data_IF_756786194984
#
_entry.id   IF_756786194984
#
_cell.length_a   1.000
_cell.length_b   1.000
_cell.length_c   1.000
_cell.angle_alpha   90.00
_cell.angle_beta   90.00
_cell.angle_gamma   90.00
#
_symmetry.space_group_name_H-M   'P 1'
#
loop_
_entity.id
_entity.type
_entity.pdbx_description
1 polymer ?
#
# COMPACT_ATOMS: atom_id res chain seq x y z
N UNK A 1 4.89 21.59 -1.50
CA UNK A 1 4.86 20.73 -0.48
C UNK A 1 3.61 19.99 -0.29
N UNK A 2 3.10 19.18 0.29
CA UNK A 2 2.09 18.62 0.55
C UNK A 2 1.84 18.74 1.85
N UNK A 3 0.90 19.77 2.54
CA UNK A 3 1.68 20.29 3.50
C UNK A 3 -0.15 21.10 3.83
N UNK A 4 -0.60 20.45 5.06
CA UNK A 4 -1.61 20.93 5.42
C UNK A 4 -1.10 21.59 7.37
N UNK A 5 -1.71 22.66 7.52
CA UNK A 5 -1.76 23.30 8.85
C UNK A 5 -2.63 23.23 9.58
N UNK A 6 -2.94 23.59 10.93
CA UNK A 6 -3.66 23.39 11.81
C UNK A 6 -5.63 23.52 11.55
N UNK A 7 -5.49 24.59 10.34
CA UNK A 7 -6.58 25.19 10.06
C UNK A 7 -7.53 23.14 8.92
N UNK A 8 -6.13 22.73 8.33
CA UNK A 8 -6.99 21.53 8.04
C UNK A 8 -6.44 20.18 9.06
N UNK A 9 -5.88 20.09 9.52
CA UNK A 9 -5.47 18.88 10.64
C UNK A 9 -6.51 19.27 12.17
N UNK A 10 -6.57 20.28 12.76
CA UNK A 10 -7.57 20.58 13.19
C UNK A 10 -8.86 20.62 13.05
N UNK A 11 -9.63 20.28 11.96
CA UNK A 11 -10.80 19.96 11.45
C UNK A 11 -10.72 18.71 11.23
N UNK A 12 -11.25 17.58 12.13
CA UNK A 12 -11.39 16.24 11.67
C UNK A 12 -12.12 15.84 10.48
N UNK A 13 -13.05 16.67 10.52
CA UNK A 13 -13.88 16.05 9.18
C UNK A 13 -12.82 16.86 7.90
N UNK A 14 -12.47 17.18 8.03
CA UNK A 14 -11.45 17.66 6.67
C UNK A 14 -10.05 16.40 7.05
N UNK A 15 -9.21 16.71 8.62
CA UNK A 15 -8.81 15.66 8.03
C UNK A 15 -8.35 14.05 7.86
N UNK A 16 -10.18 13.72 8.40
CA UNK A 16 -10.28 12.45 7.66
C UNK A 16 -10.62 12.03 6.44
N UNK A 17 -10.90 13.47 5.50
CA UNK A 17 -11.17 13.01 4.12
C UNK A 17 -9.63 12.83 3.52
N UNK A 18 -8.90 13.06 4.41
CA UNK A 18 -7.58 13.05 3.64
C UNK A 18 -6.88 11.81 4.20
N UNK A 19 -5.89 10.78 2.99
CA UNK A 19 -5.17 9.85 3.47
C UNK A 19 -4.02 9.57 2.43
N UNK A 20 -3.34 8.87 3.54
CA UNK A 20 -1.90 8.68 2.90
C UNK A 20 -1.42 7.38 2.51
N UNK A 21 -0.28 7.06 1.71
CA UNK A 21 -0.40 5.73 1.51
C UNK A 21 1.47 5.83 1.37
N UNK A 22 1.83 4.46 1.82
CA UNK A 22 3.48 4.04 2.35
C UNK A 22 3.18 2.20 1.18
N UNK A 23 3.99 2.27 0.69
CA UNK A 23 4.37 0.72 0.45
C UNK A 23 5.76 0.58 0.48
N UNK A 24 5.77 -0.99 0.50
CA UNK A 24 7.09 -1.81 0.53
C UNK A 24 7.67 -1.96 -1.18
N UNK A 25 6.77 -2.08 -2.20
CA UNK A 25 7.08 -2.71 -3.66
C UNK A 25 7.21 -4.46 -3.71
N UNK A 26 6.62 -4.34 -2.45
CA UNK A 26 6.15 -6.25 -2.67
C UNK A 26 4.55 -6.48 -2.36
N UNK A 27 3.91 -5.53 -2.50
CA UNK A 27 2.17 -5.38 -2.41
C UNK A 27 2.00 -5.05 -1.14
N UNK A 28 2.45 -4.73 -0.14
CA UNK A 28 2.60 -4.71 1.47
C UNK A 28 2.62 -3.18 1.48
N UNK A 29 1.67 -2.79 2.38
CA UNK A 29 1.53 -1.18 2.48
C UNK A 29 0.86 -0.51 3.94
N UNK A 30 1.20 0.23 4.29
CA UNK A 30 0.88 1.25 5.41
C UNK A 30 -0.01 2.85 4.99
N UNK A 31 -1.03 2.77 5.65
CA UNK A 31 -2.41 3.40 5.21
C UNK A 31 -2.81 4.18 6.24
N UNK A 32 -3.37 5.19 6.64
CA UNK A 32 -4.54 5.99 7.57
C UNK A 32 -4.72 7.53 6.99
N UNK A 33 -5.75 8.09 7.45
CA UNK A 33 -6.50 9.13 7.57
C UNK A 33 -4.97 10.46 7.89
N UNK A 34 -4.71 11.45 7.97
CA UNK A 34 -4.54 12.33 8.24
C UNK A 34 -4.41 12.63 9.65
N UNK A 35 -5.76 12.44 9.88
CA UNK A 35 -6.00 12.68 11.65
C UNK A 35 -6.03 11.47 12.42
N UNK A 36 -5.56 10.16 12.03
CA UNK A 36 -5.19 9.19 12.72
C UNK A 36 -6.50 8.13 12.85
N UNK A 37 -7.28 8.58 12.25
CA UNK A 37 -8.46 7.38 12.76
C UNK A 37 -8.44 6.19 11.66
N UNK A 38 -8.88 5.61 12.07
CA UNK A 38 -9.87 4.15 11.13
C UNK A 38 -10.84 4.74 10.72
N UNK A 39 -10.64 4.67 9.28
CA UNK A 39 -12.40 4.72 8.51
C UNK A 39 -12.28 4.18 7.62
N UNK A 40 -11.94 3.49 7.53
CA UNK A 40 -11.90 1.82 6.27
C UNK A 40 -10.89 1.10 6.81
N UNK A 41 -11.53 -0.67 6.63
CA UNK A 41 -10.74 -1.72 7.29
C UNK A 41 -9.70 -1.76 6.06
N UNK A 42 -9.10 -0.59 5.15
CA UNK A 42 -7.51 -0.81 4.70
C UNK A 42 -7.02 0.30 5.45
N UNK A 43 -7.17 0.79 6.82
CA UNK A 43 -6.44 1.53 7.58
C UNK A 43 -5.30 0.58 8.37
N UNK A 44 -4.01 0.49 8.48
CA UNK A 44 -3.22 0.05 9.06
C UNK A 44 -1.56 0.66 9.08
N UNK A 45 -1.25 0.20 9.92
CA UNK A 45 0.90 0.84 10.22
C UNK A 45 1.44 -0.94 9.05
N UNK A 46 0.90 -1.89 9.29
CA UNK A 46 1.25 -2.94 8.73
C UNK A 46 -0.02 -3.60 8.12
N UNK A 47 0.03 -3.31 6.66
CA UNK A 47 -0.72 -4.39 5.74
C UNK A 47 0.26 -5.51 5.36
N UNK A 48 0.53 -6.47 5.77
CA UNK A 48 1.46 -7.31 4.95
C UNK A 48 1.30 -8.21 3.78
N UNK A 49 2.39 -8.19 2.32
CA UNK A 49 1.79 -9.40 1.61
C UNK A 49 2.19 -10.49 1.69
N UNK A 50 1.43 -11.52 2.99
CA UNK A 50 2.46 -13.00 3.19
C UNK A 50 2.36 -13.85 2.05
N UNK A 51 1.81 -13.13 0.73
CA UNK A 51 2.63 -14.04 -0.45
C UNK A 51 2.85 -13.15 -1.31
N UNK A 52 4.14 -12.00 -1.46
CA UNK A 52 3.99 -11.21 -1.56
C UNK A 52 3.68 -11.63 -3.91
N UNK A 53 2.95 -10.20 -4.90
CA UNK A 53 2.09 -9.43 -4.11
C UNK A 53 1.10 -9.58 -3.39
N UNK A 54 0.54 -11.10 -3.00
CA UNK A 54 -0.95 -10.91 -2.47
C UNK A 54 -1.03 -11.29 -1.17
N UNK A 55 -2.21 -11.90 -0.53
CA UNK A 55 -2.30 -12.35 0.87
C UNK A 55 -1.82 -11.30 1.54
N UNK A 56 -2.99 -10.37 0.88
CA UNK A 56 -2.43 -9.06 2.60
C UNK A 56 -3.11 -9.18 3.63
N UNK A 57 -2.45 -8.88 4.49
CA UNK A 57 -2.86 -9.31 5.90
C UNK A 57 -2.49 -7.85 6.84
N UNK A 58 -4.11 -7.65 7.74
CA UNK A 58 -3.65 -6.33 8.40
C UNK A 58 -3.04 -7.01 9.40
N UNK A 59 -1.81 -6.90 10.44
CA UNK A 59 -1.30 -7.02 11.18
C UNK A 59 -0.95 -6.13 12.18
N UNK A 60 -0.57 -4.91 11.99
CA UNK A 60 -0.84 -3.57 12.85
C UNK A 60 -1.90 -2.52 12.34
N UNK A 61 -2.28 -2.20 13.33
CA UNK A 61 -3.73 -1.47 13.00
C UNK A 61 -3.30 -0.16 13.12
N UNK A 62 -2.93 0.48 14.42
CA UNK A 62 -2.49 1.64 14.56
C UNK A 62 -1.76 1.74 16.31
N UNK A 63 -1.08 2.35 16.77
CA UNK A 63 -0.65 2.74 17.76
C UNK A 63 -1.42 4.08 18.28
N UNK A 64 -1.75 3.53 19.76
CA UNK A 64 -2.26 4.51 20.59
C UNK A 64 -0.89 5.20 21.41
N UNK A 65 -0.90 6.33 20.72
CA UNK A 65 0.35 7.39 21.14
C UNK A 65 -0.16 8.32 22.26
N UNK A 66 0.93 8.42 23.56
CA UNK A 66 0.79 9.07 24.88
C UNK A 66 1.81 9.61 24.72
N UNK A 67 1.76 11.17 25.16
CA UNK A 67 2.96 12.04 25.75
C UNK A 67 3.37 12.58 26.76
N UNK A 68 3.73 11.97 27.74
CA UNK A 68 4.18 12.95 29.53
C UNK A 68 5.09 14.06 28.80
N UNK A 69 4.46 14.92 29.18
CA UNK A 69 5.48 16.62 29.61
C UNK A 69 4.73 17.74 30.21
N UNK A 70 5.55 18.26 30.84
CA UNK A 70 5.36 19.61 31.41
C UNK A 70 4.15 18.89 32.72
N UNK A 71 4.50 18.07 33.65
CA UNK A 71 3.67 17.41 34.43
C UNK A 71 1.80 16.50 33.54
N UNK A 72 1.80 16.91 32.54
CA UNK A 72 0.31 16.74 31.78
C UNK A 72 0.55 15.71 30.93
N UNK A 73 -0.40 14.98 30.53
CA UNK A 73 -0.65 13.60 29.55
C UNK A 73 -1.08 14.51 28.37
N UNK A 74 -0.58 13.64 26.97
CA UNK A 74 -0.93 14.81 25.89
C UNK A 74 -1.43 13.09 24.99
N UNK A 75 -2.58 12.80 25.00
CA UNK A 75 -3.50 11.76 23.67
C UNK A 75 -3.23 12.32 22.40
N UNK A 76 -2.16 11.89 21.53
CA UNK A 76 -2.00 11.98 20.11
C UNK A 76 -2.74 11.46 19.30
N UNK A 77 -3.17 10.18 19.56
CA UNK A 77 -4.11 9.67 18.75
C UNK A 77 -6.01 9.78 18.41
N UNK A 78 -6.67 9.03 17.92
CA UNK A 78 -7.96 9.64 17.61
C UNK A 78 -8.57 8.18 17.16
N UNK A 79 -9.76 8.01 17.87
CA UNK A 79 -10.49 7.51 17.42
C UNK A 79 -11.95 7.69 17.76
N UNK A 80 -12.39 6.76 16.69
CA UNK A 80 -14.43 6.97 16.71
C UNK A 80 -14.86 5.26 17.27
N UNK A 81 -15.80 5.29 17.51
CA UNK A 81 -16.29 4.49 18.64
C UNK A 81 -17.80 4.27 18.33
N UNK A 82 -18.17 2.78 18.15
CA UNK A 82 -19.46 2.71 17.94
C UNK A 82 -20.43 2.98 18.18
N UNK A 83 -20.26 4.00 19.58
CA UNK A 83 -21.69 4.61 19.96
C UNK A 83 -21.48 6.33 19.08
N UNK A 84 -20.65 6.86 18.68
CA UNK A 84 -20.36 8.05 18.20
C UNK A 84 -19.13 8.86 18.54
N UNK A 85 -18.51 8.11 19.89
CA UNK A 85 -17.87 9.08 20.63
C UNK A 85 -16.43 8.47 19.80
N UNK A 86 -15.71 10.35 20.15
CA UNK A 86 -14.63 10.58 19.79
C UNK A 86 -13.38 10.32 20.86
N UNK A 87 -12.73 9.72 21.18
CA UNK A 87 -11.41 9.76 22.15
C UNK A 87 -10.22 8.76 21.97
N UNK A 88 -9.54 9.13 21.84
CA UNK A 88 -9.00 10.48 22.57
C UNK A 88 -9.13 11.30 21.13
N UNK A 89 -8.70 12.47 21.66
CA UNK A 89 -8.86 13.44 20.21
C UNK A 89 -7.49 14.36 19.70
N UNK A 90 -6.61 13.68 19.76
CA UNK A 90 -5.18 14.15 19.46
C UNK A 90 -5.38 14.91 18.05
N UNK A 91 -5.85 15.10 17.25
CA UNK A 91 -6.12 16.02 16.20
C UNK A 91 -6.13 17.50 16.76
N UNK A 92 -6.88 17.88 17.91
CA UNK A 92 -6.93 18.72 18.65
C UNK A 92 -5.13 19.54 18.75
N UNK A 93 -4.51 18.53 19.03
CA UNK A 93 -3.31 18.75 19.50
C UNK A 93 -2.28 18.79 18.01
N UNK A 94 -2.68 18.04 16.93
CA UNK A 94 -2.00 18.43 15.09
C UNK A 94 -1.91 19.45 15.19
N UNK A 95 -0.89 20.26 14.88
CA UNK A 95 -0.33 21.24 14.21
C UNK A 95 -0.14 21.10 12.92
N UNK A 96 0.56 20.08 12.90
CA UNK A 96 1.22 19.97 10.82
C UNK A 96 0.85 18.62 10.18
N UNK A 97 0.18 18.45 8.94
CA UNK A 97 0.42 17.20 8.34
C UNK A 97 1.45 17.94 6.99
N UNK A 98 2.44 16.57 7.15
CA UNK A 98 3.31 17.06 5.52
C UNK A 98 3.84 15.67 4.66
N UNK A 99 4.37 15.72 3.43
CA UNK A 99 4.92 14.73 3.04
C UNK A 99 6.33 15.10 2.67
N UNK A 100 7.18 14.67 3.49
CA UNK A 100 8.51 14.33 3.33
C UNK A 100 8.97 13.54 2.09
N UNK A 101 9.43 14.06 0.92
CA UNK A 101 8.99 12.57 0.08
C UNK A 101 7.97 12.28 -0.20
N UNK A 102 7.67 10.77 0.14
CA UNK A 102 6.48 9.75 0.40
C UNK A 102 6.58 9.53 1.25
N UNK A 103 6.59 10.08 2.81
CA UNK A 103 6.93 9.77 3.82
C UNK A 103 5.73 10.94 4.99
N UNK A 104 4.80 10.54 5.38
CA UNK A 104 4.16 11.03 6.32
C UNK A 104 4.57 11.57 7.49
N UNK A 105 4.71 12.37 8.03
CA UNK A 105 4.72 12.93 8.64
C UNK A 105 4.22 14.33 9.38
N UNK A 106 3.70 14.18 10.87
CA UNK A 106 2.58 14.55 11.84
C UNK A 106 3.43 15.61 12.98
N UNK A 107 3.20 16.86 13.28
CA UNK A 107 3.91 17.71 13.69
C UNK A 107 2.75 17.77 15.29
N UNK A 108 2.40 17.57 16.53
CA UNK A 108 1.75 17.75 17.15
C UNK A 108 2.56 18.99 18.75
N UNK A 109 1.41 19.52 19.19
CA UNK A 109 1.95 20.78 20.13
C UNK A 109 1.63 19.93 21.22
N UNK A 110 2.74 19.77 22.50
CA UNK A 110 2.24 19.25 23.79
C UNK A 110 2.71 20.15 24.30
N UNK A 111 1.99 21.11 24.95
CA UNK A 111 2.43 22.46 26.04
C UNK A 111 3.12 23.01 25.29
N UNK A 112 4.66 23.03 25.58
CA UNK A 112 5.68 23.70 25.06
C UNK A 112 6.38 22.49 24.16
N UNK A 113 6.12 21.49 24.24
CA UNK A 113 6.94 20.91 23.67
C UNK A 113 6.23 20.46 21.84
N UNK A 114 7.05 20.50 21.08
CA UNK A 114 6.80 19.83 19.69
C UNK A 114 7.26 18.30 19.75
N UNK A 115 6.17 17.63 19.25
CA UNK A 115 6.65 16.34 18.63
C UNK A 115 6.16 15.32 17.54
N UNK A 116 7.34 15.24 16.69
CA UNK A 116 7.16 14.46 15.46
C UNK A 116 6.51 12.97 15.02
N UNK A 117 5.68 12.71 14.50
CA UNK A 117 5.65 11.04 14.04
C UNK A 117 6.17 10.97 12.62
N UNK A 118 6.69 10.52 12.19
CA UNK A 118 6.55 9.66 11.07
C UNK A 118 6.80 8.48 10.67
N UNK A 119 5.99 8.40 9.46
CA UNK A 119 5.93 6.15 8.96
C UNK A 119 6.59 6.29 7.55
N UNK A 120 7.51 5.45 7.26
CA UNK A 120 7.53 5.00 6.20
C UNK A 120 8.12 3.31 6.22
N UNK A 121 8.21 2.54 5.23
CA UNK A 121 8.41 0.91 5.21
C UNK A 121 9.42 0.74 4.34
N UNK A 122 10.21 -0.34 4.67
CA UNK A 122 11.73 -0.58 4.25
C UNK A 122 10.99 -1.46 2.99
N UNK A 123 11.99 -1.08 1.77
CA UNK A 123 11.94 -1.48 0.23
C UNK A 123 11.96 -2.89 0.42
N UNK A 124 11.54 -3.73 -0.31
CA UNK A 124 11.30 -4.92 -0.46
C UNK A 124 10.92 -5.97 0.85
N UNK A 125 10.64 -5.17 1.79
CA UNK A 125 10.21 -5.82 3.37
C UNK A 125 8.93 -5.57 3.70
N UNK A 126 8.21 -6.74 4.17
CA UNK A 126 7.37 -6.40 5.28
C UNK A 126 7.12 -6.17 6.57
N UNK A 127 8.14 -4.52 6.42
CA UNK A 127 8.36 -3.46 7.91
C UNK A 127 8.00 -2.22 7.39
N UNK A 128 7.36 -1.88 8.11
CA UNK A 128 7.20 -0.44 8.98
C UNK A 128 7.86 0.36 9.89
N UNK A 129 8.03 1.50 9.60
CA UNK A 129 9.17 2.09 10.87
C UNK A 129 8.21 3.47 11.40
N UNK A 130 7.96 3.33 12.47
CA UNK A 130 7.16 4.14 13.25
C UNK A 130 8.47 5.58 13.87
N UNK A 131 8.71 6.51 13.90
CA UNK A 131 9.87 6.95 14.55
C UNK A 131 9.07 8.60 14.98
N UNK A 132 9.10 8.64 16.56
CA UNK A 132 8.58 9.96 17.30
C UNK A 132 10.42 11.01 17.89
N UNK A 133 10.07 11.75 17.24
CA UNK A 133 11.37 12.69 17.95
C UNK A 133 10.69 14.21 18.47
N UNK A 134 10.97 14.33 19.98
CA UNK A 134 10.68 15.29 20.48
C UNK A 134 11.49 16.56 19.11
N UNK A 135 11.36 17.50 18.93
CA UNK A 135 11.61 18.26 17.83
C UNK A 135 12.42 19.38 18.70
N UNK A 136 11.21 20.12 19.95
CA UNK A 136 11.84 21.26 20.87
C UNK A 136 10.53 20.80 22.05
N UNK A 137 11.45 21.31 22.96
CA UNK A 137 11.11 21.79 24.30
C UNK A 137 12.05 22.14 25.05
N UNK A 138 11.59 22.65 26.57
CA UNK A 138 12.60 22.86 27.32
C UNK A 138 13.37 21.77 28.34
N UNK A 139 12.41 20.50 28.39
CA UNK A 139 12.46 19.26 29.11
C UNK A 139 12.22 17.94 28.28
N UNK A 140 12.51 17.17 28.73
CA UNK A 140 12.50 15.51 28.18
C UNK A 140 11.06 15.80 28.50
N UNK A 141 10.49 14.71 27.41
CA UNK A 141 9.08 14.13 26.80
C UNK A 141 9.35 12.21 27.53
N UNK A 142 8.45 11.84 28.02
CA UNK A 142 8.17 10.65 28.01
C UNK A 142 7.03 10.10 26.81
N UNK A 143 6.99 9.13 26.06
CA UNK A 143 6.40 8.35 25.42
C UNK A 143 6.03 7.02 25.99
N UNK A 144 4.39 6.90 25.67
CA UNK A 144 3.73 4.88 25.58
C UNK A 144 3.15 5.13 24.66
N UNK A 145 3.25 4.10 24.21
CA UNK A 145 3.07 3.53 22.24
C UNK A 145 2.08 3.13 22.93
N UNK A 146 0.94 2.41 22.50
CA UNK A 146 0.39 1.27 22.70
C UNK A 146 0.31 0.43 21.44
N UNK A 147 0.70 -1.07 21.18
CA UNK A 147 0.42 -1.11 19.90
C UNK A 147 -1.01 -1.87 19.66
N UNK A 148 -1.81 -2.02 18.59
CA UNK A 148 -2.39 -2.38 18.07
C UNK A 148 -2.66 -3.36 17.23
N UNK A 149 -2.56 -4.36 17.10
CA UNK A 149 -2.51 -5.92 16.14
C UNK A 149 -3.68 -6.19 15.74
N UNK A 150 -4.00 -7.11 14.84
CA UNK A 150 -4.78 -7.68 14.09
C UNK A 150 -4.08 -9.44 13.60
N UNK A 151 -4.98 -9.89 12.88
CA UNK A 151 -4.63 -10.64 11.82
C UNK A 151 -5.43 -11.23 10.64
N UNK A 152 -5.89 -10.25 10.43
CA UNK A 152 -6.94 -10.69 9.27
C UNK A 152 -6.76 -10.34 7.73
N UNK A 153 -7.37 -10.60 6.97
CA UNK A 153 -7.21 -10.52 5.36
C UNK A 153 -7.75 -8.91 5.32
N UNK A 154 -7.13 -8.17 4.47
CA UNK A 154 -7.66 -6.71 4.19
C UNK A 154 -9.22 -6.59 3.56
N UNK A 155 -9.38 -7.43 2.96
CA UNK A 155 -11.07 -7.44 2.89
C UNK A 155 -12.11 -7.79 4.02
N UNK A 156 -11.44 -8.34 4.72
CA UNK A 156 -11.77 -8.98 6.10
C UNK A 156 -12.31 -7.98 7.33
N UNK A 157 -13.24 -8.32 8.38
CA UNK A 157 -13.28 -7.77 9.32
C UNK A 157 -13.02 -8.29 10.92
N UNK A 158 -12.78 -7.85 11.96
CA UNK A 158 -12.23 -8.81 13.29
C UNK A 158 -13.25 -8.38 14.15
N UNK A 159 -13.50 -9.38 14.51
CA UNK A 159 -14.65 -9.37 15.77
C UNK A 159 -13.42 -10.12 16.82
N UNK A 160 -13.21 -9.45 18.31
CA UNK A 160 -12.41 -9.58 19.06
C UNK A 160 -13.00 -10.58 19.82
N UNK A 161 -12.08 -10.90 21.53
CA UNK A 161 -12.37 -12.04 22.18
C UNK A 161 -11.51 -13.38 21.61
N UNK A 162 -10.66 -13.38 20.92
CA UNK A 162 -9.97 -14.47 20.92
C UNK A 162 -8.51 -14.41 21.27
N UNK A 163 -7.61 -15.54 21.60
CA UNK A 163 -6.26 -15.31 22.20
C UNK A 163 -5.11 -15.02 21.09
N UNK A 164 -4.33 -14.40 20.94
CA UNK A 164 -3.06 -14.23 20.25
C UNK A 164 -1.95 -14.72 20.99
N UNK A 165 -0.67 -15.29 20.60
CA UNK A 165 -0.18 -15.51 21.37
C UNK A 165 1.25 -14.35 21.51
N UNK A 166 1.46 -13.87 22.56
CA UNK A 166 2.36 -12.45 22.90
C UNK A 166 3.59 -12.63 24.08
N UNK A 167 4.58 -13.00 22.94
CA UNK A 167 5.91 -13.55 23.88
C UNK A 167 6.51 -12.32 23.96
N UNK A 168 7.25 -12.06 25.40
CA UNK A 168 8.29 -11.28 25.20
C UNK A 168 9.78 -11.68 24.65
N UNK A 169 10.11 -10.67 23.93
CA UNK A 169 11.63 -10.78 23.24
C UNK A 169 12.78 -9.84 23.18
N UNK A 170 13.85 -10.15 22.70
CA UNK A 170 14.40 -8.65 22.57
C UNK A 170 14.65 -7.69 22.18
N UNK A 171 14.21 -6.62 22.71
CA UNK A 171 13.82 -5.06 22.35
C UNK A 171 12.31 -5.21 22.31
N UNK A 172 11.04 -6.18 22.49
CA UNK A 172 9.94 -5.94 22.07
C UNK A 172 9.07 -7.15 22.16
N UNK A 173 7.81 -7.41 21.58
CA UNK A 173 7.63 -8.54 21.44
C UNK A 173 7.54 -9.26 20.05
N UNK A 174 6.58 -10.42 20.31
CA UNK A 174 6.46 -11.40 19.08
C UNK A 174 5.20 -11.98 19.24
N UNK A 175 4.14 -11.62 18.21
CA UNK A 175 3.13 -12.01 18.07
C UNK A 175 2.59 -12.82 17.40
N UNK A 176 2.09 -14.12 17.81
CA UNK A 176 1.63 -14.85 16.54
C UNK A 176 -0.15 -15.08 17.22
N UNK A 177 -0.43 -15.25 15.87
CA UNK A 177 -2.58 -15.21 16.01
C UNK A 177 -2.89 -16.26 16.50
N UNK A 178 -2.34 -17.14 15.59
CA UNK A 178 -3.06 -18.86 15.97
C UNK A 178 -1.31 -19.72 15.74
N UNK A 179 -1.48 -21.05 16.01
CA UNK A 179 -0.36 -22.36 15.68
C UNK A 179 -0.61 -21.39 13.59
N UNK A 180 0.56 -21.57 13.07
CA UNK A 180 0.62 -21.62 11.57
C UNK A 180 0.81 -20.41 11.38
N UNK A 181 0.28 -19.03 11.88
CA UNK A 181 0.45 -17.50 11.21
C UNK A 181 1.84 -17.13 11.45
N UNK A 182 1.54 -16.50 10.33
CA UNK A 182 3.21 -15.56 10.16
C UNK A 182 3.41 -15.19 11.30
N UNK A 183 4.36 -15.02 12.49
CA UNK A 183 4.90 -14.56 13.35
C UNK A 183 4.84 -12.84 12.97
N UNK A 184 4.18 -11.59 13.63
CA UNK A 184 4.53 -10.37 14.14
C UNK A 184 5.92 -9.87 14.82
N UNK A 185 6.72 -9.24 14.81
CA UNK A 185 7.74 -8.33 15.90
C UNK A 185 7.21 -7.17 15.86
N UNK A 186 6.99 -6.48 17.33
CA UNK A 186 7.00 -5.00 17.19
C UNK A 186 7.95 -5.03 18.11
N UNK A 187 8.85 -4.32 17.53
CA UNK A 187 10.35 -4.10 18.12
C UNK A 187 10.88 -2.60 18.38
N UNK A 188 11.86 -2.09 19.59
CA UNK A 188 12.57 -1.04 19.56
C UNK A 188 13.71 -1.11 20.22
N UNK A 189 15.06 -0.37 19.81
CA UNK A 189 16.63 -0.15 20.22
C UNK A 189 15.96 0.55 21.13
N UNK A 190 15.36 1.74 21.48
CA UNK A 190 15.33 3.16 22.50
C UNK A 190 14.08 2.60 23.48
N UNK A 191 13.36 2.00 23.25
CA UNK A 191 11.90 1.41 24.06
C UNK A 191 12.41 0.57 25.36
N UNK A 192 11.71 0.95 26.05
CA UNK A 192 10.98 -0.27 27.03
C UNK A 192 9.62 -0.91 26.37
N UNK A 193 10.06 -2.64 26.31
CA UNK A 193 8.37 -3.20 25.75
C UNK A 193 7.84 -4.03 27.47
N UNK A 194 6.75 -3.46 27.42
CA UNK A 194 6.07 -4.62 27.83
C UNK A 194 4.52 -5.13 27.29
N UNK A 195 4.70 -6.70 27.46
CA UNK A 195 3.80 -7.27 26.97
C UNK A 195 1.88 -6.87 27.06
N UNK A 196 0.83 -7.19 26.29
CA UNK A 196 -0.40 -6.33 26.82
C UNK A 196 -1.13 -7.55 26.41
N UNK A 197 -2.57 -7.95 26.56
CA UNK A 197 -3.28 -8.15 26.10
C UNK A 197 -4.73 -7.84 26.32
N UNK A 198 -4.95 -6.71 25.77
CA UNK A 198 -6.42 -6.50 25.69
C UNK A 198 -6.72 -5.86 25.00
N UNK A 199 -8.45 -6.46 24.21
CA UNK A 199 -9.21 -6.13 22.97
C UNK A 199 -10.13 -4.90 23.31
N UNK A 200 -9.52 -3.93 22.15
CA UNK A 200 -10.07 -2.74 22.39
C UNK A 200 -11.60 -2.82 21.21
N UNK A 201 -12.10 -2.55 21.45
CA UNK A 201 -13.59 -2.62 20.84
C UNK A 201 -14.25 -2.00 20.46
N UNK A 202 -15.08 -2.25 19.06
CA UNK A 202 -15.85 -1.33 18.72
C UNK A 202 -15.37 0.15 17.80
N UNK A 203 -14.11 -0.15 16.93
CA UNK A 203 -13.94 0.93 16.64
C UNK A 203 -15.21 1.03 14.89
N UNK A 204 -15.12 2.06 15.17
CA UNK A 204 -16.40 2.84 13.72
C UNK A 204 -16.04 3.34 12.45
N UNK A 205 -15.56 2.38 11.62
CA UNK A 205 -14.76 2.58 10.27
C UNK A 205 -16.34 3.44 9.32
N UNK A 206 -16.29 4.67 9.71
CA UNK A 206 -16.81 5.53 9.10
C UNK A 206 -17.30 5.93 7.31
N UNK A 207 -15.86 5.28 6.65
CA UNK A 207 -16.02 4.86 5.36
C UNK A 207 -16.59 3.64 5.23
N UNK A 208 -16.23 2.42 5.77
CA UNK A 208 -17.33 1.21 5.39
C UNK A 208 -18.52 1.21 5.65
N UNK A 209 -18.95 1.85 6.56
CA UNK A 209 -20.58 2.72 6.74
C UNK A 209 -21.19 3.19 5.51
N UNK A 210 -20.78 4.07 4.94
CA UNK A 210 -20.99 4.87 4.02
C UNK A 210 -21.21 3.92 2.31
N UNK A 211 -20.85 2.79 2.65
CA UNK A 211 -19.96 1.97 1.56
C UNK A 211 -21.34 0.72 1.74
N UNK A 212 -22.65 0.84 3.07
CA UNK A 212 -22.65 -0.10 3.16
C UNK A 212 -22.63 -1.76 3.56
N UNK A 213 -21.07 -1.88 4.01
CA UNK A 213 -20.40 -2.65 4.35
C UNK A 213 -19.89 -2.69 6.17
N UNK A 214 -19.45 -3.53 6.59
CA UNK A 214 -19.57 -4.16 8.32
C UNK A 214 -18.70 -2.96 8.39
N UNK A 215 -19.04 -1.98 9.26
CA UNK A 215 -18.18 -0.67 9.95
C UNK A 215 -17.75 -0.99 11.59
N UNK A 216 -17.68 -2.11 12.15
CA UNK A 216 -17.22 -2.21 12.62
C UNK A 216 -15.75 -3.42 13.27
N UNK A 217 -15.05 -2.83 14.05
CA UNK A 217 -13.59 -3.58 14.14
C UNK A 217 -12.92 -3.42 15.40
N UNK A 218 -12.95 -4.71 15.86
CA UNK A 218 -12.22 -4.98 16.80
C UNK A 218 -10.44 -5.03 17.01
N UNK A 219 -9.04 -4.66 17.70
CA UNK A 219 -7.88 -4.70 17.58
C UNK A 219 -7.37 -5.43 18.97
N UNK A 220 -6.54 -6.09 19.13
CA UNK A 220 -5.73 -5.95 20.08
C UNK A 220 -4.47 -5.32 20.67
N UNK A 221 -4.50 -5.37 21.99
CA UNK A 221 -3.15 -4.17 22.12
C UNK A 221 -2.14 -5.21 22.84
N UNK A 222 -1.51 -5.38 21.83
CA UNK A 222 -0.36 -6.42 22.16
C UNK A 222 0.57 -5.99 23.11
N UNK A 223 1.17 -4.55 22.94
CA UNK A 223 2.41 -3.91 24.10
C UNK A 223 2.25 -2.61 23.70
N UNK A 224 2.88 -2.11 25.07
CA UNK A 224 3.44 -0.52 24.91
C UNK A 224 4.69 -0.61 24.73
N UNK A 225 5.09 0.48 24.62
CA UNK A 225 6.39 0.67 24.30
C UNK A 225 6.73 1.71 24.96
N UNK A 226 7.85 1.85 26.10
CA UNK A 226 7.58 3.44 26.88
C UNK A 226 9.52 3.68 26.59
N UNK A 227 9.48 5.01 26.21
CA UNK A 227 10.97 5.94 26.15
C UNK A 227 10.74 7.26 26.29
N UNK A 228 11.75 7.68 26.90
CA UNK A 228 12.04 8.91 27.33
C UNK A 228 13.02 9.60 26.55
N UNK A 229 12.35 11.11 26.12
CA UNK A 229 13.58 11.61 25.01
C UNK A 229 13.58 13.10 25.46
N UNK A 230 15.04 13.38 25.44
CA UNK A 230 15.64 14.70 25.15
C UNK A 230 15.05 15.27 24.18
N UNK A 231 15.25 16.93 24.20
CA UNK A 231 14.51 17.39 22.61
C UNK A 231 16.31 17.01 22.18
N UNK A 232 15.61 17.12 20.26
CA UNK A 232 16.55 16.49 19.82
C UNK A 232 16.57 14.97 19.13
N UNK A 233 16.74 13.95 20.41
CA UNK A 233 16.30 12.55 20.48
C UNK A 233 14.74 12.03 19.52
N UNK A 234 15.29 10.77 19.36
CA UNK A 234 14.17 10.09 18.15
C UNK A 234 14.04 8.29 19.22
N UNK A 235 13.23 7.89 19.21
CA UNK A 235 12.85 6.66 19.25
C UNK A 235 12.20 6.00 17.56
N UNK A 236 12.39 4.69 17.61
CA UNK A 236 11.92 4.22 16.40
C UNK A 236 11.27 2.80 16.84
N UNK A 237 10.01 2.66 16.61
CA UNK A 237 8.99 1.42 16.50
C UNK A 237 9.52 0.61 15.48
N UNK A 238 9.90 -0.58 14.88
CA UNK A 238 9.87 -1.82 14.26
C UNK A 238 8.66 -2.44 13.86
N UNK A 239 7.97 -2.10 13.03
CA UNK A 239 6.65 -3.28 12.82
C UNK A 239 7.16 -4.31 11.82
N UNK A 240 7.27 -5.33 11.85
CA UNK A 240 7.77 -6.53 10.94
C UNK A 240 7.61 -8.06 10.83
N UNK A 241 7.47 -8.82 10.08
CA UNK A 241 7.25 -9.82 9.67
C UNK A 241 8.67 -10.43 9.41
N UNK A 242 9.41 -9.96 9.56
CA UNK A 242 11.06 -10.62 9.22
C UNK A 242 11.61 -10.93 10.64
N UNK A 243 12.38 -12.39 10.05
CA UNK A 243 13.01 -12.57 11.56
C UNK A 243 14.12 -11.32 12.11
N UNK A 244 14.72 -10.88 11.57
CA UNK A 244 15.67 -10.15 12.31
C UNK A 244 15.51 -8.61 11.46
N UNK A 245 14.58 -8.00 11.39
CA UNK A 245 14.41 -6.44 11.05
C UNK A 245 15.62 -5.88 11.73
N UNK A 246 16.40 -4.65 10.52
CA UNK A 246 17.21 -3.72 11.08
C UNK A 246 16.47 -2.55 12.70
N UNK A 247 16.86 -2.60 13.54
CA UNK A 247 16.47 -1.36 14.10
C UNK A 247 17.14 -0.25 14.68
N UNK A 248 18.02 -0.09 13.61
CA UNK A 248 18.52 0.56 13.30
C UNK A 248 17.55 1.79 12.18
N UNK A 249 16.42 2.53 12.90
CA UNK A 249 16.09 3.46 12.23
C UNK A 249 16.31 4.52 11.49
N UNK A 250 17.66 5.42 11.74
CA UNK A 250 18.04 6.43 10.81
C UNK A 250 19.06 5.59 9.89
N UNK A 251 19.55 4.28 9.41
CA UNK A 251 20.03 4.04 8.56
C UNK A 251 18.80 3.53 7.89
N UNK A 252 17.46 3.06 8.25
CA UNK A 252 16.86 2.11 7.23
C UNK A 252 15.98 3.83 7.37
N UNK A 253 15.58 5.20 7.36
CA UNK A 253 14.99 6.44 7.06
C UNK A 253 16.06 6.98 5.92
N UNK A 254 17.49 6.94 6.08
CA UNK A 254 18.47 7.13 4.95
C UNK A 254 18.44 6.14 3.39
N UNK A 255 17.49 5.13 3.61
CA UNK A 255 17.69 3.86 2.83
C UNK A 255 16.44 4.39 2.12
N UNK A 256 15.29 5.11 3.22
CA UNK A 256 13.89 5.45 2.24
C UNK A 256 14.25 6.65 1.20
N UNK A 257 14.82 7.45 2.32
CA UNK A 257 15.37 8.91 1.61
C UNK A 257 16.00 8.62 0.00
N UNK A 258 17.30 8.12 0.50
CA UNK A 258 17.73 7.83 -0.89
C UNK A 258 17.40 6.97 -2.30
N UNK A 259 16.34 5.62 -1.49
CA UNK A 259 15.22 5.15 -2.96
C UNK A 259 14.49 6.16 -3.55
N UNK A 260 14.02 7.02 -2.50
CA UNK A 260 12.96 8.13 -3.37
C UNK A 260 13.81 9.40 -3.96
N UNK A 261 14.93 9.61 -3.86
CA UNK A 261 16.26 10.09 -4.39
C UNK A 261 16.46 9.64 -6.22
N UNK A 262 16.83 7.92 -5.77
CA UNK A 262 16.86 7.67 -7.28
C UNK A 262 15.78 7.64 -8.40
N UNK A 263 14.78 7.08 -7.12
CA UNK A 263 13.48 7.73 -8.75
C UNK A 263 13.42 8.60 -9.19
N UNK A 264 13.28 10.19 -8.59
CA UNK A 264 13.41 11.25 -8.98
C UNK A 264 14.69 11.30 -10.10
N UNK A 265 15.95 10.93 -10.02
CA UNK A 265 17.09 11.09 -10.27
C UNK A 265 17.03 10.20 -11.80
N UNK A 266 16.15 9.10 -11.63
CA UNK A 266 16.15 8.07 -12.76
C UNK A 266 14.69 9.04 -14.09
N UNK A 267 13.99 9.52 -12.96
CA UNK A 267 12.71 10.25 -14.15
C UNK A 267 13.90 11.76 -14.82
N UNK A 268 14.41 12.53 -13.52
CA UNK A 268 15.46 13.51 -14.17
C UNK A 268 16.23 13.27 -15.15
N UNK A 269 17.25 12.17 -15.46
CA UNK A 269 17.95 11.81 -16.62
C UNK A 269 17.64 11.65 -18.40
N UNK A 270 15.94 10.40 -17.63
CA UNK A 270 15.36 10.22 -18.92
C UNK A 270 14.80 11.25 -19.47
N UNK A 271 14.21 12.64 -18.59
CA UNK A 271 13.23 13.12 -19.38
C UNK A 271 14.11 14.57 -19.51
N UNK A 272 14.39 15.34 -20.14
CA UNK A 272 15.40 16.77 -20.09
C UNK A 272 14.58 17.89 -20.16
N UNK A 273 12.88 17.39 -20.07
CA UNK A 273 11.84 19.04 -19.68
C UNK A 273 11.80 18.58 -18.03
N UNK A 274 12.14 17.74 -17.67
CA UNK A 274 11.88 17.68 -15.85
C UNK A 274 12.73 18.69 -15.11
N UNK A 275 13.87 19.78 -16.25
CA UNK A 275 14.18 20.88 -15.06
C UNK A 275 13.60 22.09 -14.85
N UNK A 276 12.75 21.83 -15.83
CA UNK A 276 11.25 23.08 -16.15
C UNK A 276 10.22 22.56 -15.42
N UNK A 277 9.92 21.62 -15.02
CA UNK A 277 8.72 20.72 -14.55
C UNK A 277 8.18 21.21 -13.02
N UNK A 278 6.83 21.63 -12.90
CA UNK A 278 6.57 22.04 -11.21
C UNK A 278 7.18 21.07 -10.08
N UNK A 279 7.28 21.81 -8.66
CA UNK A 279 7.27 20.53 -7.80
C UNK A 279 6.03 19.32 -7.66
N UNK A 280 5.09 19.89 -8.18
CA UNK A 280 3.98 18.49 -8.08
C UNK A 280 3.98 17.60 -9.17
N UNK A 281 4.55 18.12 -10.19
CA UNK A 281 5.03 16.77 -11.10
C UNK A 281 6.05 15.90 -10.52
N UNK A 282 6.96 16.01 -9.72
CA UNK A 282 8.01 15.31 -9.17
C UNK A 282 7.65 14.38 -7.70
N UNK A 283 6.06 14.98 -7.32
CA UNK A 283 5.33 14.29 -6.80
C UNK A 283 4.81 12.99 -7.46
N UNK A 284 3.93 13.09 -8.32
CA UNK A 284 3.90 12.23 -9.24
C UNK A 284 4.68 11.26 -9.67
N UNK A 285 5.80 11.83 -9.91
CA UNK A 285 6.70 10.73 -9.99
C UNK A 285 6.70 10.03 -9.08
N UNK A 286 6.84 10.34 -7.39
CA UNK A 286 7.37 9.35 -6.26
C UNK A 286 6.36 8.35 -6.58
N UNK A 287 4.90 9.24 -6.21
CA UNK A 287 3.58 8.37 -6.36
C UNK A 287 3.09 6.65 -7.28
N UNK A 288 3.81 7.40 -8.66
CA UNK A 288 3.80 6.14 -9.53
C UNK A 288 4.65 4.92 -9.35
N UNK A 289 5.38 5.35 -8.26
CA UNK A 289 6.33 4.23 -7.80
C UNK A 289 5.80 3.39 -7.34
N UNK A 290 4.79 3.98 -5.99
CA UNK A 290 4.33 2.96 -5.19
C UNK A 290 3.47 1.99 -5.77
N UNK A 291 2.77 2.10 -6.85
CA UNK A 291 2.33 0.86 -7.29
C UNK A 291 3.21 -0.33 -8.12
N UNK A 292 4.42 -0.16 -8.28
CA UNK A 292 5.26 -1.00 -9.30
C UNK A 292 5.83 -1.99 -8.20
N UNK A 293 5.63 -3.49 -7.99
CA UNK A 293 5.78 -4.36 -7.16
C UNK A 293 6.56 -6.12 -7.91
N UNK A 294 7.08 -6.29 -6.98
CA UNK A 294 7.69 -7.68 -7.23
C UNK A 294 6.30 -8.52 -7.13
N UNK A 295 6.88 -9.65 -8.46
CA UNK A 295 5.89 -10.88 -8.73
C UNK A 295 6.84 -11.96 -9.02
N UNK A 296 7.61 -12.35 -7.65
CA UNK A 296 8.12 -13.51 -8.35
C UNK A 296 7.34 -14.83 -8.83
N UNK A 297 7.51 -15.55 -9.90
CA UNK A 297 6.98 -16.63 -10.14
C UNK A 297 7.71 -18.06 -9.68
N UNK A 298 7.78 -19.51 -10.14
CA UNK A 298 8.29 -20.39 -10.09
C UNK A 298 9.47 -19.97 -11.52
N UNK A 299 9.14 -19.94 -12.39
CA UNK A 299 9.55 -19.77 -13.96
C UNK A 299 10.17 -18.13 -14.11
N UNK A 300 9.98 -17.42 -13.23
CA UNK A 300 10.54 -15.18 -12.83
C UNK A 300 10.41 -15.13 -11.88
N UNK A 301 11.64 -15.63 -11.04
CA UNK A 301 12.13 -15.28 -9.87
C UNK A 301 11.62 -13.63 -9.63
N UNK A 302 12.43 -13.07 -10.65
CA UNK A 302 12.35 -11.69 -10.67
C UNK A 302 11.45 -10.85 -11.40
N UNK A 303 9.77 -11.28 -11.62
CA UNK A 303 9.07 -11.10 -12.19
C UNK A 303 8.77 -9.77 -11.42
N UNK A 304 7.93 -8.70 -12.02
CA UNK A 304 7.29 -7.23 -11.29
C UNK A 304 5.79 -7.22 -12.77
N UNK A 305 5.15 -6.54 -11.74
CA UNK A 305 3.50 -6.23 -11.71
C UNK A 305 2.99 -4.44 -11.10
N UNK A 306 1.89 -4.49 -11.60
CA UNK A 306 1.25 -3.23 -11.10
C UNK A 306 0.07 -3.34 -10.43
N UNK A 307 0.17 -2.61 -9.07
CA UNK A 307 -1.37 -2.92 -7.99
C UNK A 307 -2.21 -2.10 -9.08
N UNK A 308 -2.94 -2.15 -9.55
CA UNK A 308 -4.12 -1.51 -10.10
C UNK A 308 -4.55 -0.30 -9.40
N UNK A 309 -4.49 -0.62 -8.27
CA UNK A 309 -5.12 0.76 -7.07
C UNK A 309 -4.95 0.38 -5.27
N UNK A 310 -4.01 0.70 -4.88
CA UNK A 310 -4.56 0.62 -3.29
C UNK A 310 -5.62 1.26 -3.11
N UNK A 311 -6.47 0.67 -1.70
CA UNK A 311 -6.34 -0.41 -1.23
C UNK A 311 -6.85 -1.75 -1.63
N UNK A 312 -7.41 -1.31 -2.51
CA UNK A 312 -8.52 -2.27 -3.35
C UNK A 312 -8.18 -3.83 -3.95
N UNK A 313 -7.80 -2.78 -4.94
CA UNK A 313 -7.54 -3.67 -6.34
C UNK A 313 -5.76 -4.58 -5.84
N UNK A 314 -5.69 -6.20 -6.94
CA UNK A 314 -4.68 -6.78 -7.55
C UNK A 314 -4.07 -5.91 -8.47
N UNK A 315 -3.12 -6.76 -9.04
CA UNK A 315 -2.80 -6.79 -10.04
C UNK A 315 -3.83 -7.05 -11.29
N UNK A 316 -4.17 -6.19 -12.55
CA UNK A 316 -4.96 -6.09 -13.45
C UNK A 316 -4.61 -6.43 -14.33
N UNK A 317 -4.74 -7.15 -15.80
CA UNK A 317 -4.11 -6.70 -17.43
C UNK A 317 -4.52 -6.21 -17.79
N UNK A 318 -5.78 -5.45 -17.84
CA UNK A 318 -5.78 -3.97 -18.28
C UNK A 318 -4.96 -3.07 -18.09
N UNK A 319 -5.39 -2.62 -16.72
CA UNK A 319 -4.76 -1.62 -15.53
C UNK A 319 -2.91 -1.45 -16.22
N UNK A 320 -2.64 -2.58 -15.76
CA UNK A 320 -1.46 -2.78 -16.00
C UNK A 320 -0.91 -2.29 -17.54
N UNK A 321 -1.09 -2.44 -18.40
CA UNK A 321 -1.31 -2.45 -19.58
C UNK A 321 -1.17 -0.80 -20.18
N UNK A 322 -2.39 -0.46 -19.64
CA UNK A 322 -2.23 1.28 -19.97
C UNK A 322 -1.44 2.17 -18.85
N UNK A 323 -1.53 1.26 -17.84
CA UNK A 323 -0.46 2.24 -17.41
C UNK A 323 1.62 2.41 -17.07
N UNK A 324 1.62 0.76 -17.98
CA UNK A 324 3.10 0.67 -18.08
C UNK A 324 3.77 1.92 -18.39
N UNK A 325 3.50 2.28 -19.73
CA UNK A 325 4.04 3.43 -20.35
C UNK A 325 4.48 4.68 -19.37
N UNK A 326 3.40 5.17 -18.53
CA UNK A 326 3.84 6.23 -18.02
C UNK A 326 4.14 5.96 -16.54
N UNK A 327 4.23 4.82 -15.56
CA UNK A 327 4.79 4.69 -14.82
C UNK A 327 6.43 3.69 -14.67
N UNK A 328 6.54 3.55 -16.05
CA UNK A 328 8.00 2.96 -16.36
C UNK A 328 9.08 4.12 -17.36
N UNK A 329 8.18 3.96 -18.65
CA UNK A 329 9.07 4.08 -19.98
C UNK A 329 9.19 5.65 -19.45
N UNK A 330 8.11 6.31 -18.98
CA UNK A 330 8.08 8.53 -18.84
C UNK A 330 8.99 8.63 -17.53
N UNK A 331 9.02 7.53 -16.21
CA UNK A 331 9.86 7.75 -15.20
C UNK A 331 11.56 7.46 -15.61
N UNK A 332 11.69 6.82 -17.06
CA UNK A 332 13.23 6.14 -17.38
C UNK A 332 13.79 4.92 -16.92
N UNK A 333 12.66 4.18 -17.04
CA UNK A 333 12.71 2.62 -16.19
C UNK A 333 12.03 1.50 -17.01
N UNK A 334 12.94 1.37 -18.48
CA UNK A 334 12.85 0.75 -19.33
C UNK A 334 12.63 -0.91 -18.86
N UNK A 335 14.33 -0.92 -17.88
CA UNK A 335 14.11 -2.56 -17.56
C UNK A 335 12.87 -2.85 -16.68
N UNK A 336 12.13 -2.35 -16.16
CA UNK A 336 10.50 -2.37 -15.33
C UNK A 336 9.80 -2.55 -16.41
N UNK A 337 9.99 -2.23 -17.30
CA UNK A 337 8.96 -1.90 -18.46
C UNK A 337 9.09 -3.50 -18.66
N UNK A 338 10.05 -3.71 -19.03
CA UNK A 338 10.51 -5.10 -19.74
C UNK A 338 10.01 -6.36 -18.84
N UNK A 339 10.68 -6.29 -17.50
CA UNK A 339 10.13 -7.42 -16.88
C UNK A 339 9.11 -7.26 -16.66
N UNK A 340 7.66 -6.56 -16.78
CA UNK A 340 6.39 -6.57 -16.41
C UNK A 340 5.60 -7.34 -17.99
N UNK A 341 6.43 -7.07 -18.79
CA UNK A 341 5.68 -7.07 -20.38
C UNK A 341 6.19 -8.79 -20.80
N UNK A 342 7.76 -9.35 -19.86
CA UNK A 342 7.67 -10.88 -19.74
C UNK A 342 6.98 -11.74 -18.44
N UNK A 343 6.65 -10.99 -17.75
CA UNK A 343 5.91 -11.39 -16.79
C UNK A 343 4.46 -12.20 -17.36
N UNK A 344 3.62 -11.11 -17.88
CA UNK A 344 2.35 -11.23 -18.20
C UNK A 344 2.58 -11.68 -19.45
N UNK A 345 3.13 -11.93 -20.55
CA UNK A 345 3.18 -12.83 -21.35
C UNK A 345 3.17 -14.44 -20.87
N UNK A 346 3.54 -14.93 -20.22
CA UNK A 346 3.33 -16.36 -19.21
C UNK A 346 1.88 -16.93 -18.97
N UNK A 347 1.21 -15.70 -18.83
CA UNK A 347 -0.55 -15.84 -18.34
C UNK A 347 -1.03 -15.46 -19.45
N UNK A 348 -0.32 -15.84 -20.50
CA UNK A 348 -1.51 -15.64 -22.21
C UNK A 348 -1.82 -16.96 -22.14
N UNK A 349 -3.30 -16.84 -21.72
CA UNK A 349 -3.66 -18.19 -22.46
C UNK A 349 -5.06 -18.48 -23.34
N UNK A 350 -5.55 -19.05 -24.65
CA UNK A 350 -6.06 -19.04 -25.96
C UNK A 350 -6.25 -17.53 -26.27
N UNK A 351 -5.12 -16.97 -26.11
CA UNK A 351 -5.09 -15.64 -26.81
C UNK A 351 -5.14 -14.41 -26.19
N UNK A 352 -5.60 -14.49 -24.59
CA UNK A 352 -6.20 -14.01 -23.76
C UNK A 352 -5.24 -13.40 -22.44
N UNK A 353 -5.09 -12.10 -22.42
CA UNK A 353 -4.98 -11.93 -20.92
C UNK A 353 -5.72 -12.11 -19.68
N UNK A 354 -5.21 -12.69 -18.35
CA UNK A 354 -6.20 -12.39 -17.54
C UNK A 354 -6.41 -10.86 -17.22
N UNK A 355 -7.81 -10.59 -17.07
CA UNK A 355 -8.19 -9.09 -16.47
C UNK A 355 -7.69 -9.30 -15.02
N UNK A 356 -8.12 -10.24 -14.16
CA UNK A 356 -7.65 -10.67 -12.50
C UNK A 356 -6.73 -11.37 -12.51
N UNK A 357 -5.58 -10.89 -11.92
CA UNK A 357 -4.58 -11.85 -11.60
C UNK A 357 -5.28 -12.49 -9.74
N UNK A 358 -5.17 -13.74 -9.70
CA UNK A 358 -5.90 -14.05 -8.16
C UNK A 358 -5.39 -13.55 -7.32
N UNK A 359 -5.75 -13.65 -6.21
CA UNK A 359 -5.13 -13.88 -4.85
C UNK A 359 -4.53 -15.15 -4.44
N UNK A 360 -3.51 -15.87 -3.76
CA UNK A 360 -3.28 -16.90 -3.84
C UNK A 360 -4.57 -18.25 -3.62
N UNK A 361 -4.34 -19.07 -4.78
CA UNK A 361 -5.54 -20.49 -4.70
C UNK A 361 -6.29 -20.12 -5.78
N UNK A 362 -7.06 -18.69 -6.38
CA UNK A 362 -7.55 -18.94 -7.46
C UNK A 362 -7.24 -18.49 -9.07
N UNK A 363 -7.73 -19.41 -9.64
CA UNK A 363 -7.85 -19.15 -11.21
C UNK A 363 -7.84 -17.87 -11.71
N UNK A 364 -7.45 -17.19 -12.53
CA UNK A 364 -7.23 -16.32 -13.56
C UNK A 364 -8.29 -15.59 -14.00
N UNK A 365 -8.84 -14.94 -13.84
CA UNK A 365 -9.48 -14.18 -14.47
C UNK A 365 -9.92 -14.13 -16.40
N UNK A 366 -10.27 -14.81 -17.70
CA UNK A 366 -10.18 -14.37 -18.42
C UNK A 366 -11.55 -13.76 -19.08
N UNK A 367 -11.84 -12.93 -18.43
CA UNK A 367 -12.70 -11.94 -19.14
C UNK A 367 -12.95 -10.47 -19.67
N UNK A 368 -11.57 -10.59 -20.38
CA UNK A 368 -11.03 -9.20 -21.04
C UNK A 368 -10.87 -9.28 -22.25
N UNK A 369 -11.59 -8.66 -23.45
CA UNK A 369 -11.28 -8.40 -24.37
C UNK A 369 -10.30 -7.39 -24.96
N UNK A 370 -10.00 -6.84 -24.29
CA UNK A 370 -9.32 -5.51 -24.84
C UNK A 370 -8.09 -5.29 -23.58
N UNK A 371 -7.48 -6.45 -22.92
CA UNK A 371 -5.73 -6.41 -22.18
C UNK A 371 -5.48 -7.14 -23.31
N UNK A 372 -5.47 -7.62 -24.06
CA UNK A 372 -4.52 -8.19 -25.11
C UNK A 372 -3.73 -7.28 -26.15
N UNK A 373 -4.76 -5.98 -26.53
CA UNK A 373 -4.84 -5.21 -27.63
C UNK A 373 -3.81 -4.09 -26.77
N UNK A 374 -4.61 -3.62 -25.41
CA UNK A 374 -3.18 -2.68 -24.60
C UNK A 374 -1.81 -3.82 -24.66
N UNK A 375 -1.79 -4.67 -24.55
CA UNK A 375 -0.83 -5.55 -24.68
C UNK A 375 0.23 -4.97 -25.83
N UNK A 376 -0.22 -5.17 -26.79
CA UNK A 376 0.45 -4.88 -28.19
C UNK A 376 1.05 -3.15 -28.18
N UNK A 377 -0.28 -2.95 -27.59
CA UNK A 377 0.32 -1.30 -27.10
C UNK A 377 1.13 -1.13 -26.68
N UNK A 378 0.96 -1.39 -25.45
CA UNK A 378 2.31 -1.49 -24.47
C UNK A 378 4.00 -1.67 -25.23
N UNK A 379 3.91 -3.32 -25.68
CA UNK A 379 4.76 -3.42 -26.15
C UNK A 379 5.48 -2.46 -27.42
N UNK A 380 4.43 -1.87 -28.14
CA UNK A 380 4.81 -1.00 -29.59
C UNK A 380 5.38 0.01 -28.26
N UNK A 381 4.49 0.91 -27.49
CA UNK A 381 5.36 1.72 -26.93
C UNK A 381 6.88 1.72 -26.38
N UNK A 382 6.74 0.31 -25.69
CA UNK A 382 8.11 -0.03 -25.29
C UNK A 382 9.65 -0.40 -26.50
N UNK A 383 9.10 -0.90 -27.39
CA UNK A 383 10.09 -0.78 -28.31
C UNK A 383 10.11 0.81 -29.32
N UNK A 384 9.04 1.45 -29.41
CA UNK A 384 9.45 2.75 -30.07
C UNK A 384 10.42 3.58 -28.64
N UNK A 385 10.34 3.59 -27.78
CA UNK A 385 11.47 4.03 -26.68
C UNK A 385 12.58 3.61 -26.02
N UNK A 386 12.77 2.25 -26.42
CA UNK A 386 13.96 1.14 -26.61
C UNK A 386 14.96 0.65 -27.38
N UNK A 387 14.15 0.60 -29.09
CA UNK A 387 14.43 -0.18 -29.77
C UNK A 387 15.28 -1.55 -29.30
N UNK A 388 14.60 -2.13 -28.72
CA UNK A 388 14.58 -3.61 -27.61
C UNK A 388 14.63 -4.44 -28.40
N UNK A 389 14.90 -5.03 -30.28
CA UNK A 389 14.77 -6.11 -30.26
C UNK A 389 14.62 -7.49 -29.54
N UNK A 390 15.10 -7.52 -28.57
CA UNK A 390 15.48 -9.06 -27.88
C UNK A 390 14.25 -9.16 -27.12
N UNK A 391 13.46 -8.24 -26.73
CA UNK A 391 12.37 -8.33 -26.19
C UNK A 391 10.86 -8.85 -27.01
N UNK A 392 11.12 -8.09 -28.26
CA UNK A 392 10.32 -8.93 -29.46
C UNK A 392 9.93 -10.07 -29.57
N UNK A 393 11.55 -10.35 -29.86
CA UNK A 393 12.04 -11.64 -30.32
C UNK A 393 11.41 -12.62 -28.88
N UNK A 394 11.25 -12.38 -27.63
CA UNK A 394 11.16 -13.62 -26.88
C UNK A 394 9.69 -13.58 -26.28
N UNK A 395 9.00 -12.34 -27.06
CA UNK A 395 7.36 -12.49 -26.64
C UNK A 395 6.73 -12.94 -28.03
N UNK A 396 7.34 -13.00 -29.70
CA UNK A 396 6.98 -13.01 -30.54
C UNK A 396 6.27 -13.97 -30.78
N UNK A 397 6.35 -15.07 -30.19
CA UNK A 397 5.58 -16.03 -30.63
C UNK A 397 4.22 -16.27 -29.76
N UNK A 398 4.54 -15.68 -28.65
CA UNK A 398 2.82 -15.41 -27.45
C UNK A 398 2.17 -14.56 -28.84
N UNK A 399 2.55 -12.97 -29.51
CA UNK A 399 1.78 -12.64 -29.73
C UNK A 399 1.61 -12.80 -31.24
N UNK A 400 2.00 -13.67 -31.91
CA UNK A 400 1.19 -14.42 -32.98
C UNK A 400 0.50 -15.37 -33.00
N UNK A 401 0.78 -16.26 -31.61
CA UNK A 401 -0.57 -17.34 -30.77
C UNK A 401 -2.42 -16.19 -30.52
N UNK A 402 -1.51 -15.18 -30.07
CA UNK A 402 -2.43 -14.09 -29.62
C UNK A 402 -3.62 -13.67 -30.91
N UNK A 403 -2.79 -13.28 -31.83
CA UNK A 403 -3.15 -12.86 -33.18
C UNK A 403 -4.23 -14.08 -33.69
N UNK A 404 -3.88 -15.40 -33.84
CA UNK A 404 -4.39 -16.56 -34.28
C UNK A 404 -5.62 -17.14 -33.29
N UNK A 405 -5.53 -16.61 -32.37
CA UNK A 405 -6.93 -17.00 -31.29
C UNK A 405 -7.93 -16.07 -31.64
N UNK A 406 -6.94 -14.80 -31.90
CA UNK A 406 -8.61 -13.60 -32.10
C UNK A 406 -9.08 -14.17 -33.55
N UNK A 407 -8.08 -14.73 -34.39
CA UNK A 407 -8.23 -15.24 -35.75
C UNK A 407 -9.80 -16.19 -36.22
N UNK A 408 -9.02 -17.12 -34.96
CA UNK A 408 -9.79 -18.74 -34.94
C UNK A 408 -11.24 -18.43 -33.82
N UNK A 409 -11.26 -17.73 -33.41
CA UNK A 409 -11.99 -17.13 -31.61
C UNK A 409 -11.91 -18.14 -30.40
N UNK A 410 -11.75 -17.13 -29.93
CA UNK A 410 -11.13 -17.98 -28.11
C UNK A 410 -12.92 -17.89 -27.17
N UNK A 411 -12.33 -17.17 -26.22
CA UNK A 411 -13.79 -17.26 -25.27
C UNK A 411 -15.02 -16.29 -25.60
N UNK A 412 -15.87 -16.24 -25.26
CA UNK A 412 -16.63 -15.44 -24.86
C UNK A 412 -17.03 -14.19 -26.63
N UNK A 413 -16.78 -15.27 -27.01
CA UNK A 413 -17.15 -15.03 -28.67
C UNK A 413 -15.95 -14.35 -29.33
N UNK A 414 -15.17 -14.05 -28.72
CA UNK A 414 -13.95 -12.91 -29.06
C UNK A 414 -13.09 -13.90 -30.47
N UNK A 415 -13.40 -13.01 -31.85
CA UNK A 415 -13.03 -13.69 -33.11
C UNK A 415 -13.23 -12.04 -34.22
N UNK A 416 -12.50 -12.53 -35.21
CA UNK A 416 -12.48 -11.58 -36.41
C UNK A 416 -13.74 -12.09 -36.96
N UNK A 417 -14.39 -10.78 -37.17
CA UNK A 417 -15.79 -11.38 -38.79
C UNK A 417 -14.41 -11.49 -39.89
N UNK A 418 -15.20 -12.16 -40.82
CA UNK A 418 -14.75 -12.87 -41.57
C UNK A 418 -15.72 -11.88 -42.89
N UNK A 419 -16.40 -11.21 -42.51
CA UNK A 419 -17.06 -10.31 -43.41
C UNK A 419 -16.68 -9.21 -43.71
N UNK A 420 -15.90 -8.21 -42.59
CA UNK A 420 -15.70 -7.11 -42.51
C UNK A 420 -14.28 -7.04 -41.95
N UNK A 421 -13.52 -8.22 -41.48
CA UNK A 421 -12.16 -8.30 -40.56
C UNK A 421 -12.29 -7.35 -39.28
N UNK A 422 -13.62 -6.86 -38.93
CA UNK A 422 -13.51 -6.37 -37.36
C UNK A 422 -13.23 -7.95 -35.96
N UNK A 423 -12.71 -7.11 -35.19
CA UNK A 423 -12.68 -7.89 -33.92
C UNK A 423 -14.04 -7.90 -33.63
N UNK A 424 -15.12 -8.81 -33.31
CA UNK A 424 -16.19 -9.22 -32.50
C UNK A 424 -15.79 -9.68 -31.24
N UNK A 425 -16.99 -9.40 -29.99
CA UNK A 425 -16.85 -10.14 -29.07
C UNK A 425 -18.12 -9.81 -28.29
N UNK A 426 -18.83 -10.91 -27.79
CA UNK A 426 -19.95 -10.96 -26.43
C UNK A 426 -20.43 -12.50 -26.46
N UNK A 427 -20.82 -12.07 -24.53
CA UNK A 427 -21.10 -13.63 -24.08
C UNK A 427 -22.78 -12.52 -23.01
N UNK A 428 -23.41 -13.27 -23.65
CA UNK A 428 -24.75 -12.65 -22.25
C UNK A 428 -24.64 -12.68 -20.83
N UNK A 429 -24.23 -11.56 -20.43
CA UNK A 429 -24.03 -11.58 -18.87
C UNK A 429 -22.56 -11.72 -18.53
N UNK A 430 -21.61 -11.37 -19.29
CA UNK A 430 -20.22 -11.16 -19.50
C UNK A 430 -19.98 -9.79 -19.63
N UNK A 431 -18.90 -9.16 -18.87
CA UNK A 431 -18.48 -8.05 -18.82
C UNK A 431 -16.91 -7.80 -19.39
N UNK A 432 -17.03 -7.22 -20.49
CA UNK A 432 -15.63 -7.93 -21.49
C UNK A 432 -15.03 -6.28 -21.77
N UNK A 433 -15.05 -5.58 -21.44
CA UNK A 433 -14.69 -4.41 -21.99
C UNK A 433 -14.24 -3.34 -20.55
N UNK A 434 -13.38 -2.55 -20.29
CA UNK A 434 -13.09 -1.66 -19.41
C UNK A 434 -14.36 -1.09 -18.80
N UNK A 435 -15.86 -0.99 -19.53
CA UNK A 435 -16.93 -0.49 -18.69
C UNK A 435 -17.69 -1.90 -18.26
N UNK A 436 -16.74 -2.53 -17.34
CA UNK A 436 -17.54 -3.58 -16.80
C UNK A 436 -17.78 -3.63 -15.56
N UNK A 437 -18.84 -2.81 -15.13
CA UNK A 437 -19.43 -2.64 -14.07
C UNK A 437 -20.94 -3.66 -14.00
N UNK A 438 -21.21 -4.55 -13.23
CA UNK A 438 -22.10 -5.47 -12.40
C UNK A 438 -22.53 -5.83 -11.35
N UNK A 439 -23.53 -5.75 -11.84
CA UNK A 439 -24.45 -5.63 -10.29
C UNK A 439 -25.45 -7.05 -10.79
N UNK A 440 -25.40 -8.06 -9.46
CA UNK A 440 -26.03 -9.61 -9.03
C UNK A 440 -25.41 -10.09 -10.96
N UNK A 441 -26.22 -10.81 -11.70
CA UNK A 441 -26.45 -10.99 -13.10
C UNK A 441 -26.58 -10.19 -14.25
N UNK A 442 -26.74 -8.29 -13.51
CA UNK A 442 -26.77 -7.58 -14.61
C UNK A 442 -25.50 -6.85 -15.38
N UNK A 443 -25.29 -6.99 -16.50
CA UNK A 443 -24.08 -5.88 -16.97
C UNK A 443 -24.35 -4.83 -17.08
N UNK A 444 -24.06 -3.74 -16.18
CA UNK A 444 -25.08 -2.77 -16.88
C UNK A 444 -24.21 -1.73 -18.11
N UNK A 445 -22.69 -2.08 -19.08
CA UNK A 445 -22.38 -1.61 -20.29
C UNK A 445 -21.99 -2.35 -20.84
N UNK A 446 -22.48 -3.42 -21.24
CA UNK A 446 -22.65 -4.50 -22.47
C UNK A 446 -21.91 -3.45 -23.54
N UNK A 447 -20.29 -4.27 -24.06
CA UNK A 447 -20.09 -3.43 -24.84
C UNK A 447 -19.12 -4.67 -25.96
#
# INVERSE_FOLDING_TARGET
MLDFGRETTGDLAAAERREWLCTNGIGGFASGTVAGTLTRRYHGLLVAALEPPLGRTLLVAKIEDRVEYGGSTHELSVNRWADGTIAPSGHLALERFSLDGTTPVWTYACHEALVTRRVWMEPGANTTYVRYTLLRGPEPAVLDLGVLVNHRDYHGSTRGGWTMDVAPVEHGVKVTAFPGARSLRLLSGGATAAAAHAWYHGFHLARERERGLDALEDHLHAATFRASLSPGQSVTLVLSTESEPSLDGEAAWRRRVHYDEGVVAGWRNAQPQSRTAPAWIERLIRAADQFIVRRATAEEPDGMTIIAGYHWFGDWGRDTMIALPGLTLTTGRPEIARRILTTYARFVDRGMLPNRFPDAGDAPEYNTVDATLWYFEAIRAYHAATADDGLIKDVFAVLENIVTWHRAGTRHGIKVDPADGLLMSGEPGVQLTWMDARVGDWVVTPR
#
